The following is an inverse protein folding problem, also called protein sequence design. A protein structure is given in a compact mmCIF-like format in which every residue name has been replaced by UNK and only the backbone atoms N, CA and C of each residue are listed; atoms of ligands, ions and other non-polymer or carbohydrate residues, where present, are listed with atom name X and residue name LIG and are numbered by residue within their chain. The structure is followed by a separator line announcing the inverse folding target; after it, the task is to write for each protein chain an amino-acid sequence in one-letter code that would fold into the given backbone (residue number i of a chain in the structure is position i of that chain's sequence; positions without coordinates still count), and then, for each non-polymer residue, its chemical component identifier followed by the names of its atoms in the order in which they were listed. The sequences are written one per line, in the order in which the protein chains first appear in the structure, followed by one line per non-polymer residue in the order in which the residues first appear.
data_IF_820299960492
#
_entry.id   IF_820299960492
#
_cell.length_a   1.000
_cell.length_b   1.000
_cell.length_c   1.000
_cell.angle_alpha   90.00
_cell.angle_beta   90.00
_cell.angle_gamma   90.00
#
_symmetry.space_group_name_H-M   'P 1'
#
loop_
_entity.id
_entity.type
_entity.pdbx_description
1 polymer ?
#
# COMPACT_ATOMS: atom_id res chain seq x y z
N UNK A 1 12.75 23.66 19.57
CA UNK A 1 12.46 22.05 19.60
C UNK A 1 13.84 21.72 19.21
N UNK A 2 14.39 20.48 19.77
CA UNK A 2 15.97 20.28 19.13
C UNK A 2 15.79 18.88 17.70
N UNK A 3 16.05 19.13 16.66
CA UNK A 3 15.94 18.51 15.67
C UNK A 3 16.53 17.04 15.57
N UNK A 4 15.89 16.02 15.40
CA UNK A 4 16.85 14.58 15.28
C UNK A 4 17.31 14.26 14.39
N UNK A 5 18.82 14.73 14.27
CA UNK A 5 19.97 14.39 13.29
C UNK A 5 20.19 12.83 13.03
N UNK A 6 20.10 12.22 13.78
CA UNK A 6 19.85 11.14 13.15
C UNK A 6 18.78 10.43 12.51
N UNK A 7 17.49 10.76 12.94
CA UNK A 7 16.57 10.58 12.01
C UNK A 7 16.42 10.93 10.75
N UNK A 8 16.45 12.53 10.84
CA UNK A 8 17.17 13.45 9.48
C UNK A 8 18.10 12.53 8.80
N UNK A 9 19.49 12.06 8.66
CA UNK A 9 20.12 11.70 8.11
C UNK A 9 19.55 10.08 7.76
N UNK A 10 18.97 9.09 8.23
CA UNK A 10 18.56 8.35 7.80
C UNK A 10 17.54 8.45 6.85
N UNK A 11 16.24 9.11 6.49
CA UNK A 11 15.41 9.45 5.48
C UNK A 11 16.01 10.60 4.58
N UNK A 12 16.88 11.19 4.91
CA UNK A 12 17.97 12.30 3.71
C UNK A 12 18.49 10.63 2.59
N UNK A 13 18.96 9.82 3.51
CA UNK A 13 20.08 8.48 2.89
C UNK A 13 18.62 7.53 2.25
N UNK A 14 17.48 7.53 2.79
CA UNK A 14 16.38 6.41 2.22
C UNK A 14 15.76 7.42 1.13
N UNK A 15 15.91 9.28 1.10
CA UNK A 15 14.81 9.35 -0.14
C UNK A 15 16.33 9.44 -1.50
N UNK A 16 17.53 9.69 -1.11
CA UNK A 16 18.51 9.62 -2.06
C UNK A 16 18.60 8.32 -2.38
N UNK A 17 18.40 7.08 -2.00
CA UNK A 17 18.06 5.75 -2.37
C UNK A 17 17.01 5.81 -3.31
N UNK A 18 15.69 5.92 -3.07
CA UNK A 18 14.60 5.67 -3.23
C UNK A 18 15.04 6.80 -5.11
N UNK A 19 15.21 8.00 -4.92
CA UNK A 19 15.21 8.95 -6.10
C UNK A 19 16.44 8.62 -7.22
N UNK A 20 17.59 7.88 -6.51
CA UNK A 20 18.67 7.18 -7.37
C UNK A 20 17.70 6.52 -7.99
N UNK A 21 17.35 5.07 -7.19
CA UNK A 21 16.97 4.16 -7.77
C UNK A 21 15.99 3.92 -9.15
N UNK A 22 15.14 5.46 -8.86
CA UNK A 22 14.05 5.93 -9.60
C UNK A 22 14.55 6.65 -11.12
N UNK A 23 15.59 7.14 -11.13
CA UNK A 23 16.27 7.77 -12.06
C UNK A 23 17.50 6.95 -12.87
N UNK A 24 18.01 5.93 -11.84
CA UNK A 24 18.69 4.49 -12.56
C UNK A 24 17.60 3.64 -13.61
N UNK A 25 16.44 3.29 -13.02
CA UNK A 25 15.12 2.75 -13.29
C UNK A 25 14.34 3.42 -15.00
N UNK A 26 14.52 4.89 -14.85
CA UNK A 26 14.16 5.44 -15.81
C UNK A 26 15.01 5.89 -17.02
N UNK A 27 16.44 5.31 -16.41
CA UNK A 27 17.40 5.23 -17.79
C UNK A 27 17.18 3.69 -18.44
N UNK A 28 16.99 3.45 -17.38
CA UNK A 28 16.76 1.76 -18.04
C UNK A 28 15.57 1.50 -18.90
N UNK A 29 14.51 1.80 -18.30
CA UNK A 29 13.13 1.96 -18.90
C UNK A 29 13.08 2.83 -21.00
N UNK A 30 14.16 3.62 -20.74
CA UNK A 30 14.66 4.76 -21.98
C UNK A 30 15.28 4.03 -23.24
N UNK A 31 16.24 3.01 -22.71
CA UNK A 31 16.72 2.09 -23.10
C UNK A 31 15.83 0.86 -23.74
N UNK A 32 14.78 0.59 -22.83
CA UNK A 32 14.12 -0.71 -23.48
C UNK A 32 13.01 -0.22 -24.29
N UNK A 33 12.49 1.35 -24.14
CA UNK A 33 12.01 1.95 -25.20
C UNK A 33 12.24 2.10 -26.50
N UNK A 34 13.88 2.42 -26.34
CA UNK A 34 14.22 2.31 -28.08
C UNK A 34 14.86 0.94 -28.30
N UNK A 35 14.46 -0.22 -27.51
CA UNK A 35 14.15 -1.39 -28.38
C UNK A 35 12.77 -2.26 -28.50
N UNK A 36 11.77 -1.49 -28.03
CA UNK A 36 10.33 -1.85 -28.41
C UNK A 36 9.62 -0.85 -29.55
N UNK A 37 8.64 -1.06 -30.39
CA UNK A 37 8.16 -0.61 -31.11
C UNK A 37 6.99 -0.13 -30.84
N UNK A 38 6.44 0.12 -29.77
CA UNK A 38 5.33 0.37 -29.18
C UNK A 38 5.49 2.33 -28.80
N UNK A 39 3.37 2.56 -28.51
CA UNK A 39 3.42 3.78 -28.45
C UNK A 39 4.45 4.42 -27.17
N UNK A 40 4.87 5.68 -26.86
CA UNK A 40 5.35 5.72 -25.84
C UNK A 40 4.64 6.13 -24.48
N UNK A 41 3.39 6.19 -24.46
CA UNK A 41 2.11 6.61 -23.91
C UNK A 41 1.64 5.13 -23.15
N UNK A 42 1.84 3.60 -23.79
CA UNK A 42 1.65 2.77 -23.69
C UNK A 42 2.94 2.23 -22.56
N UNK A 43 4.38 2.46 -23.30
CA UNK A 43 5.22 1.85 -22.60
C UNK A 43 5.42 2.54 -21.10
N UNK A 44 4.88 3.75 -20.50
CA UNK A 44 4.53 4.54 -19.68
C UNK A 44 3.80 4.13 -18.72
N UNK A 45 2.74 3.89 -18.91
CA UNK A 45 1.70 3.22 -18.82
C UNK A 45 1.47 2.07 -18.13
N UNK A 46 2.17 0.92 -18.65
CA UNK A 46 2.43 -0.42 -18.90
C UNK A 46 3.64 -0.95 -18.78
N UNK A 47 4.55 -0.55 -19.01
CA UNK A 47 6.12 -0.58 -18.56
C UNK A 47 6.26 -1.62 -19.70
N UNK A 48 5.25 -1.32 -20.63
CA UNK A 48 6.10 -2.51 -22.24
C UNK A 48 5.64 -4.15 -22.07
N UNK A 49 4.62 -4.26 -20.37
CA UNK A 49 4.23 -5.89 -20.57
C UNK A 49 5.51 -6.70 -20.26
N UNK A 50 5.83 -6.11 -19.65
CA UNK A 50 7.63 -7.40 -19.73
C UNK A 50 8.36 -7.26 -18.27
N UNK A 51 7.59 -6.72 -17.18
CA UNK A 51 8.19 -7.40 -16.08
C UNK A 51 8.87 -8.30 -15.39
N UNK A 52 9.50 -8.24 -14.77
CA UNK A 52 10.07 -9.49 -14.31
C UNK A 52 8.98 -9.37 -13.17
N UNK A 53 8.84 -11.18 -12.46
CA UNK A 53 7.81 -11.75 -11.95
C UNK A 53 8.29 -11.18 -10.46
N UNK A 54 9.40 -11.35 -9.78
CA UNK A 54 9.80 -10.62 -8.11
C UNK A 54 9.32 -9.58 -8.28
N UNK A 55 9.67 -7.99 -9.71
CA UNK A 55 9.38 -7.01 -9.41
C UNK A 55 7.76 -6.64 -9.53
N UNK A 56 7.04 -7.50 -10.34
CA UNK A 56 5.26 -7.42 -10.10
C UNK A 56 4.71 -7.85 -8.93
N UNK A 57 5.14 -8.61 -8.64
CA UNK A 57 5.03 -8.94 -6.89
C UNK A 57 5.36 -8.07 -6.28
N UNK A 58 6.60 -7.72 -6.21
CA UNK A 58 6.46 -6.50 -5.14
C UNK A 58 5.93 -5.41 -5.01
N UNK A 59 6.00 -4.86 -6.61
CA UNK A 59 4.96 -3.49 -7.25
C UNK A 59 3.38 -3.68 -6.70
N UNK A 60 3.16 -5.06 -6.79
CA UNK A 60 1.62 -4.98 -6.50
C UNK A 60 1.35 -5.55 -4.76
N UNK A 61 2.22 -5.88 -4.01
CA UNK A 61 2.09 -6.16 -2.85
C UNK A 61 2.33 -4.43 -2.10
N UNK A 62 3.58 -3.73 -2.50
CA UNK A 62 3.96 -2.34 -2.25
C UNK A 62 2.61 -1.34 -2.21
N UNK A 63 2.26 -1.76 -3.32
CA UNK A 63 0.25 -0.73 -3.90
C UNK A 63 -0.71 -0.61 -2.49
N UNK A 64 -0.79 -1.93 -2.01
CA UNK A 64 -1.47 -2.31 -0.68
C UNK A 64 -0.97 -1.93 0.48
N UNK A 65 0.66 -2.64 0.44
CA UNK A 65 1.14 -2.14 2.16
C UNK A 65 1.34 -0.62 1.91
N UNK A 66 0.78 0.11 2.63
CA UNK A 66 1.10 1.89 2.34
C UNK A 66 1.08 2.50 3.76
N UNK A 67 1.67 3.53 4.22
CA UNK A 67 1.50 4.29 5.20
C UNK A 67 -0.04 3.98 6.04
N UNK A 68 -0.73 4.33 5.14
CA UNK A 68 -2.39 4.01 5.90
C UNK A 68 -2.61 2.39 6.36
N UNK A 69 -2.18 1.50 5.55
CA UNK A 69 -2.45 0.26 6.03
C UNK A 69 -1.74 -0.38 7.04
N UNK A 70 -0.48 0.11 7.40
CA UNK A 70 0.48 0.15 8.56
C UNK A 70 -0.59 0.66 9.58
N UNK A 71 -0.20 2.20 9.63
CA UNK A 71 -0.54 2.68 10.91
C UNK A 71 -1.87 2.48 11.07
N UNK A 72 -2.59 2.64 10.14
CA UNK A 72 -4.32 2.47 10.21
C UNK A 72 -4.82 1.05 11.05
N UNK A 73 -3.67 -0.10 10.80
CA UNK A 73 -3.94 -1.23 11.52
C UNK A 73 -3.55 -1.57 12.82
N UNK A 74 -2.25 -0.68 13.14
CA UNK A 74 -1.57 -0.58 14.54
C UNK A 74 -2.86 0.55 15.22
N UNK A 75 -3.49 1.63 14.57
CA UNK A 75 -4.51 2.78 15.60
C UNK A 75 -5.73 1.33 15.74
N UNK A 76 -6.35 1.05 14.76
CA UNK A 76 -7.46 0.40 14.93
C UNK A 76 -7.10 -0.90 16.19
N UNK A 77 -6.10 -1.57 16.40
CA UNK A 77 -5.97 -2.87 17.31
C UNK A 77 -5.32 -1.88 18.54
N UNK A 78 -4.88 -0.64 18.65
CA UNK A 78 -4.75 0.07 19.74
C UNK A 78 -5.98 0.72 20.18
N UNK A 79 -7.31 0.92 19.27
CA UNK A 79 -8.21 1.63 20.02
C UNK A 79 -9.35 0.73 21.08
N UNK A 80 -9.69 1.05 21.53
CA UNK A 80 -10.37 0.73 23.29
C UNK A 80 -11.39 -0.19 22.27
N UNK A 81 -12.26 0.90 21.66
CA UNK A 81 -13.47 0.80 20.95
C UNK A 81 -13.49 -0.51 19.99
N UNK A 82 -12.35 -1.14 19.39
CA UNK A 82 -12.47 -1.49 17.81
C UNK A 82 -11.72 -2.83 18.09
N UNK A 83 -10.25 -2.87 18.51
CA UNK A 83 -9.33 -4.03 18.89
C UNK A 83 -9.09 -4.31 17.20
N UNK A 84 -8.21 -5.77 16.98
CA UNK A 84 -8.02 -6.59 16.02
C UNK A 84 -9.00 -7.05 15.28
N UNK A 85 -10.50 -7.39 15.43
CA UNK A 85 -11.19 -7.46 14.58
C UNK A 85 -11.69 -6.35 13.81
N UNK A 86 -11.35 -5.45 13.72
CA UNK A 86 -11.54 -4.16 13.48
C UNK A 86 -10.11 -3.83 12.12
N UNK A 87 -9.31 -4.32 12.49
CA UNK A 87 -8.17 -4.79 12.08
C UNK A 87 -7.96 -4.83 10.43
N UNK A 88 -9.13 -4.78 9.61
CA UNK A 88 -9.91 -5.53 8.37
C UNK A 88 -9.29 -5.23 7.00
N UNK A 89 -7.91 -4.23 6.85
CA UNK A 89 -7.10 -4.19 5.48
C UNK A 89 -6.63 -5.56 5.58
N UNK A 90 -5.97 -6.01 6.10
CA UNK A 90 -5.23 -7.17 5.76
C UNK A 90 -5.64 -8.01 4.92
N UNK A 91 -6.56 -8.77 6.04
CA UNK A 91 -7.40 -10.14 5.16
C UNK A 91 -8.20 -8.90 4.13
N UNK A 92 -8.85 -7.80 3.85
CA UNK A 92 -10.14 -7.74 2.82
C UNK A 92 -9.10 -6.97 1.59
N UNK A 93 -7.36 -6.36 1.48
CA UNK A 93 -7.01 -6.59 0.52
C UNK A 93 -6.38 -7.75 -0.32
N UNK A 94 -6.32 -8.63 1.04
CA UNK A 94 -5.86 -10.27 0.26
C UNK A 94 -7.32 -10.58 -0.47
N UNK A 95 -8.34 -10.65 -0.16
CA UNK A 95 -9.70 -11.03 -0.70
C UNK A 95 -9.80 -10.27 -1.93
N UNK A 96 -9.17 -9.15 -2.06
CA UNK A 96 -9.56 -8.14 -3.06
C UNK A 96 -8.81 -8.60 -4.19
N UNK A 97 -7.13 -8.99 -4.12
CA UNK A 97 -6.25 -9.50 -5.20
C UNK A 97 -6.57 -11.14 -5.54
N UNK A 98 -7.28 -11.57 -4.64
CA UNK A 98 -7.82 -13.31 -4.95
C UNK A 98 -8.55 -12.75 -5.94
N UNK A 99 -10.01 -12.29 -5.60
CA UNK A 99 -11.01 -12.05 -6.39
C UNK A 99 -10.99 -11.67 -7.62
N UNK A 100 -9.99 -10.54 -7.66
CA UNK A 100 -9.43 -9.50 -8.82
C UNK A 100 -8.50 -10.58 -9.65
N UNK A 101 -7.49 -11.48 -8.85
CA UNK A 101 -6.87 -13.03 -10.06
C UNK A 101 -7.70 -13.56 -10.78
N UNK A 102 -8.95 -13.65 -10.17
CA UNK A 102 -10.10 -15.05 -10.31
C UNK A 102 -10.74 -14.47 -12.02
N UNK A 103 -11.44 -13.49 -11.44
CA UNK A 103 -12.48 -12.73 -12.14
C UNK A 103 -12.19 -11.91 -13.47
N UNK A 104 -11.04 -10.59 -13.23
CA UNK A 104 -10.45 -9.75 -13.47
C UNK A 104 -9.35 -9.89 -14.54
N UNK A 105 -8.16 -10.32 -14.10
CA UNK A 105 -7.01 -10.27 -14.37
C UNK A 105 -7.02 -10.67 -15.93
N UNK A 106 -7.78 -12.23 -16.28
CA UNK A 106 -7.97 -12.81 -17.59
C UNK A 106 -8.67 -11.79 -18.68
N UNK A 107 -9.97 -10.97 -18.26
CA UNK A 107 -10.59 -10.20 -19.32
C UNK A 107 -10.10 -9.17 -19.82
N UNK A 108 -9.55 -8.77 -18.63
CA UNK A 108 -8.60 -7.73 -18.57
C UNK A 108 -7.06 -7.06 -19.64
N UNK A 109 -7.12 -8.68 -19.90
CA UNK A 109 -5.46 -8.88 -20.29
C UNK A 109 -5.57 -9.57 -21.35
N UNK A 110 -6.30 -10.73 -21.92
CA UNK A 110 -6.83 -11.39 -23.38
C UNK A 110 -7.46 -9.78 -24.31
N UNK A 111 -7.82 -8.85 -23.61
CA UNK A 111 -8.26 -8.17 -24.50
C UNK A 111 -7.08 -6.76 -24.92
N UNK A 112 -6.10 -6.83 -24.52
CA UNK A 112 -4.79 -6.02 -24.26
C UNK A 112 -4.93 -4.64 -23.67
N UNK A 113 -6.28 -4.88 -22.97
CA UNK A 113 -6.64 -3.14 -21.89
C UNK A 113 -5.31 -2.47 -21.57
N UNK A 114 -5.30 -1.15 -21.54
CA UNK A 114 -4.21 -0.30 -20.65
C UNK A 114 -4.99 0.53 -19.45
N UNK A 115 -5.98 0.56 -19.81
CA UNK A 115 -6.71 1.31 -18.62
C UNK A 115 -8.26 0.22 -17.67
N UNK A 116 -8.42 0.31 -16.54
CA UNK A 116 -9.22 0.20 -16.38
C UNK A 116 -10.96 0.57 -16.71
N UNK A 117 -11.21 1.41 -17.35
CA UNK A 117 -11.84 2.55 -18.11
C UNK A 117 -11.99 1.56 -19.64
N UNK A 118 -11.24 1.02 -19.92
CA UNK A 118 -11.21 0.50 -21.44
C UNK A 118 -11.96 -0.43 -21.64
N UNK A 119 -12.59 -1.19 -20.98
CA UNK A 119 -14.17 -2.17 -20.94
C UNK A 119 -15.24 -1.18 -21.43
N UNK A 120 -15.15 -0.50 -20.47
CA UNK A 120 -16.41 0.95 -20.18
C UNK A 120 -16.46 2.32 -21.43
N UNK A 121 -15.42 2.08 -22.58
CA UNK A 121 -14.99 2.74 -23.15
C UNK A 121 -15.83 1.97 -24.29
N UNK A 122 -15.62 0.86 -24.71
CA UNK A 122 -16.43 0.07 -25.74
C UNK A 122 -17.28 -0.54 -25.63
N UNK A 123 -17.71 -0.89 -24.43
CA UNK A 123 -19.29 -0.48 -24.01
C UNK A 123 -20.04 -0.07 -24.33
N UNK A 124 -20.19 1.91 -23.27
CA UNK A 124 -20.65 2.45 -23.14
C UNK A 124 -20.37 4.15 -24.02
N UNK A 125 -19.24 3.60 -24.71
CA UNK A 125 -18.72 4.92 -25.41
C UNK A 125 -17.62 5.68 -24.48
N UNK A 126 -16.99 7.01 -25.27
CA UNK A 126 -16.37 7.75 -24.55
C UNK A 126 -16.94 8.47 -23.97
N UNK A 127 -18.33 9.07 -23.76
CA UNK A 127 -19.06 10.35 -23.12
C UNK A 127 -19.55 9.60 -21.55
N UNK A 128 -19.71 8.34 -21.99
CA UNK A 128 -20.40 7.93 -20.79
C UNK A 128 -19.08 7.56 -19.95
N UNK A 129 -18.20 7.15 -20.32
CA UNK A 129 -16.57 6.95 -19.50
C UNK A 129 -16.15 7.72 -18.85
N UNK A 130 -15.92 9.00 -19.66
CA UNK A 130 -15.68 10.19 -19.22
C UNK A 130 -16.15 10.67 -17.78
N UNK A 131 -17.63 10.89 -17.72
CA UNK A 131 -18.48 10.37 -16.58
C UNK A 131 -18.02 9.79 -15.16
N UNK A 132 -18.05 8.18 -15.60
CA UNK A 132 -17.36 7.31 -14.49
C UNK A 132 -15.99 7.92 -14.41
N UNK A 133 -15.02 7.86 -15.23
CA UNK A 133 -14.13 8.10 -14.64
C UNK A 133 -14.10 9.34 -13.60
N UNK A 134 -14.74 10.70 -13.36
CA UNK A 134 -14.29 11.39 -12.33
C UNK A 134 -14.74 10.67 -10.96
N UNK A 135 -15.77 10.20 -10.75
CA UNK A 135 -15.67 9.55 -8.97
C UNK A 135 -14.13 8.90 -9.29
N UNK A 136 -13.84 7.76 -9.83
CA UNK A 136 -12.38 7.52 -9.61
C UNK A 136 -11.44 8.07 -9.79
N UNK A 137 -11.25 9.15 -10.55
CA UNK A 137 -9.95 10.42 -10.25
C UNK A 137 -9.83 10.75 -8.80
N UNK A 138 -11.33 11.13 -8.63
CA UNK A 138 -11.24 11.73 -6.89
C UNK A 138 -11.09 11.22 -5.86
N UNK A 139 -11.48 9.27 -6.56
CA UNK A 139 -11.11 8.49 -4.93
C UNK A 139 -9.66 8.68 -5.03
N UNK A 140 -8.54 8.36 -6.22
CA UNK A 140 -7.38 8.31 -6.05
C UNK A 140 -6.60 9.50 -5.32
N UNK A 141 -7.30 10.78 -5.66
CA UNK A 141 -7.02 12.38 -5.67
C UNK A 141 -7.15 12.31 -3.78
N UNK A 142 -8.17 11.87 -3.28
CA UNK A 142 -8.53 11.28 -1.52
C UNK A 142 -7.70 10.50 -1.56
N UNK A 143 -7.54 9.08 -1.66
CA UNK A 143 -6.34 8.14 -1.42
C UNK A 143 -4.78 8.63 -1.03
N UNK A 144 -4.73 9.59 -2.04
CA UNK A 144 -3.27 10.18 -2.31
C UNK A 144 -2.90 11.47 -0.60
N UNK A 145 -4.26 12.15 -0.68
CA UNK A 145 -4.06 12.87 0.68
C UNK A 145 -3.93 12.04 1.57
N UNK A 146 -4.66 11.58 2.14
CA UNK A 146 -4.95 9.83 2.65
C UNK A 146 -3.22 9.66 3.18
N UNK A 147 -2.83 9.14 2.30
CA UNK A 147 -1.37 8.47 2.35
C UNK A 147 -0.04 9.58 2.59
N UNK A 148 0.08 10.25 2.05
CA UNK A 148 0.26 12.05 2.33
C UNK A 148 0.82 12.32 3.80
N UNK A 149 -0.64 12.28 4.33
CA UNK A 149 -1.09 12.75 5.20
C UNK A 149 -0.77 11.75 6.86
N UNK A 150 -0.50 10.62 6.44
CA UNK A 150 -0.27 9.32 7.37
C UNK A 150 1.65 9.82 7.31
N UNK A 151 1.99 10.08 6.14
CA UNK A 151 3.99 10.04 5.86
C UNK A 151 3.88 11.78 6.85
N UNK A 152 3.34 12.52 6.88
CA UNK A 152 3.36 14.08 7.30
C UNK A 152 3.12 13.78 8.70
N UNK A 153 2.51 12.90 9.73
CA UNK A 153 2.16 12.69 11.06
C UNK A 153 3.65 12.21 11.39
N UNK A 154 3.45 10.86 10.67
CA UNK A 154 4.62 9.81 10.77
C UNK A 154 6.43 10.53 11.60
N UNK A 155 6.39 11.70 10.05
CA UNK A 155 7.65 12.51 10.05
C UNK A 155 7.58 13.09 10.80
N UNK A 156 6.25 14.08 11.36
CA UNK A 156 7.14 15.02 12.28
C UNK A 156 6.78 14.31 13.33
N UNK A 157 6.72 13.20 14.26
CA UNK A 157 6.99 12.28 15.09
C UNK A 157 8.70 11.79 15.38
N UNK A 158 9.16 11.51 14.05
CA UNK A 158 10.65 11.16 14.11
C UNK A 158 11.50 11.88 13.72
N UNK A 159 11.06 12.98 13.25
CA UNK A 159 12.08 14.50 12.95
C UNK A 159 11.74 15.64 14.11
N UNK A 160 10.89 15.60 14.35
CA UNK A 160 10.57 17.09 14.90
C UNK A 160 9.90 17.90 14.67
N UNK A 161 9.95 18.04 12.78
CA UNK A 161 9.77 18.99 11.69
C UNK A 161 8.40 19.14 11.87
N UNK A 162 7.73 20.04 11.05
CA UNK A 162 6.42 20.38 10.48
C UNK A 162 6.18 19.37 10.07
N UNK A 163 4.78 19.43 10.39
CA UNK A 163 4.20 18.04 8.68
C UNK A 163 4.05 18.55 7.34
N UNK A 164 3.67 20.14 7.05
CA UNK A 164 3.53 20.65 6.16
C UNK A 164 4.59 20.19 5.16
N UNK A 165 5.79 20.49 5.70
CA UNK A 165 7.03 20.37 5.44
C UNK A 165 7.63 19.09 4.97
N UNK A 166 7.35 17.96 5.88
CA UNK A 166 7.64 16.77 5.41
C UNK A 166 6.75 16.35 4.20
N UNK A 167 5.64 16.54 4.22
CA UNK A 167 4.55 16.20 3.05
C UNK A 167 4.91 16.80 1.51
N UNK A 168 5.56 18.20 1.67
CA UNK A 168 5.83 18.58 0.14
C UNK A 168 7.13 18.33 0.14
N UNK A 169 7.95 17.83 0.72
CA UNK A 169 9.18 17.45 0.41
C UNK A 169 8.95 15.81 -0.24
N UNK A 170 8.03 14.91 0.43
CA UNK A 170 8.20 13.60 -0.03
C UNK A 170 7.01 13.49 -1.20
N UNK A 171 6.27 14.54 -1.61
CA UNK A 171 5.35 15.10 -2.46
C UNK A 171 6.62 15.03 -3.78
N UNK A 172 7.28 15.84 -3.61
CA UNK A 172 8.38 16.54 -4.88
C UNK A 172 8.95 15.33 -5.19
N UNK A 173 9.20 14.84 -4.33
CA UNK A 173 10.34 13.16 -4.38
C UNK A 173 9.59 12.46 -5.22
N UNK A 174 8.34 12.08 -4.73
CA UNK A 174 7.49 11.29 -5.17
C UNK A 174 7.49 11.52 -6.90
N UNK A 175 6.90 12.53 -7.05
CA UNK A 175 6.42 13.03 -8.71
C UNK A 175 7.44 13.36 -9.11
N UNK A 176 8.94 14.11 -8.67
CA UNK A 176 10.22 13.88 -9.31
C UNK A 176 10.71 12.54 -10.13
N UNK A 177 10.44 11.12 -9.87
CA UNK A 177 10.80 10.04 -10.14
C UNK A 177 9.70 9.75 -10.61
N UNK A 178 8.57 9.75 -10.37
CA UNK A 178 7.50 9.15 -11.12
C UNK A 178 7.39 9.56 -12.76
N UNK A 179 7.70 11.39 -12.68
CA UNK A 179 7.58 11.80 -14.07
C UNK A 179 8.71 10.94 -14.74
N UNK A 180 9.92 11.47 -14.41
CA UNK A 180 10.89 10.80 -14.61
C UNK A 180 11.18 9.57 -15.71
N UNK A 181 10.28 8.40 -14.95
CA UNK A 181 10.67 6.83 -15.51
C UNK A 181 9.30 6.05 -16.01
N UNK A 182 7.58 6.77 -15.37
CA UNK A 182 6.32 6.25 -15.66
C UNK A 182 6.74 4.54 -14.73
N UNK A 183 5.92 4.14 -15.45
CA UNK A 183 5.79 2.89 -14.31
C UNK A 183 6.97 1.88 -13.68
N UNK A 184 7.64 1.77 -15.00
CA UNK A 184 9.17 1.37 -14.68
C UNK A 184 10.03 1.96 -13.21
N UNK A 185 10.14 3.37 -13.59
CA UNK A 185 10.69 3.66 -12.37
C UNK A 185 9.80 3.58 -10.78
N UNK A 186 8.47 3.51 -10.73
CA UNK A 186 7.96 3.06 -9.67
C UNK A 186 7.70 1.79 -9.38
N UNK A 187 7.85 0.77 -10.52
CA UNK A 187 7.74 -0.55 -10.25
C UNK A 187 8.89 -0.82 -9.27
N UNK A 188 10.40 -0.42 -9.86
CA UNK A 188 11.73 -0.57 -9.21
C UNK A 188 11.58 0.18 -7.57
N UNK A 189 11.23 1.29 -7.92
CA UNK A 189 11.39 2.55 -6.25
C UNK A 189 10.45 1.00 -5.30
N UNK A 190 9.40 0.49 -5.89
CA UNK A 190 8.57 -0.19 -4.60
C UNK A 190 8.94 -1.18 -4.25
N UNK A 191 10.06 -1.88 -5.00
CA UNK A 191 10.88 -2.91 -4.65
C UNK A 191 11.43 -2.75 -3.64
N UNK A 192 12.31 -1.67 -3.59
CA UNK A 192 13.35 -0.88 -2.48
C UNK A 192 12.45 -0.75 -1.47
N UNK A 193 11.46 -0.07 -2.02
CA UNK A 193 10.53 0.62 -0.44
C UNK A 193 9.87 -0.44 0.26
N UNK A 194 9.57 -1.73 -0.36
CA UNK A 194 9.07 -2.70 0.34
C UNK A 194 9.73 -3.16 1.35
N UNK A 195 11.07 -3.74 0.38
CA UNK A 195 12.08 -4.21 1.07
C UNK A 195 12.67 -3.52 2.38
N UNK A 196 12.14 -2.19 2.48
CA UNK A 196 12.87 -1.19 4.01
C UNK A 196 11.59 -1.45 4.82
N UNK A 197 10.17 -1.41 4.18
CA UNK A 197 9.02 -1.70 4.92
C UNK A 197 9.36 -3.15 5.84
N UNK A 198 9.35 -4.12 4.54
CA UNK A 198 9.84 -5.79 5.33
C UNK A 198 10.68 -5.49 6.42
N UNK A 199 11.91 -5.11 6.32
CA UNK A 199 12.50 -4.96 6.87
C UNK A 199 12.44 -4.33 8.27
N UNK A 200 12.07 -3.21 8.32
CA UNK A 200 12.04 -2.18 9.42
C UNK A 200 10.78 -3.03 9.99
N UNK A 201 9.65 -3.11 9.54
CA UNK A 201 8.39 -3.80 10.52
C UNK A 201 9.25 -5.40 10.92
N UNK A 202 9.57 -6.49 10.31
CA UNK A 202 9.95 -7.38 11.21
C UNK A 202 11.14 -6.94 12.36
N UNK A 203 12.28 -6.36 11.65
CA UNK A 203 13.11 -5.85 12.94
C UNK A 203 12.61 -4.91 14.02
N UNK A 204 11.82 -4.36 14.02
CA UNK A 204 11.29 -3.92 15.17
C UNK A 204 10.36 -5.30 16.18
N UNK A 205 9.72 -6.04 15.44
CA UNK A 205 8.78 -7.19 16.37
C UNK A 205 9.60 -7.77 17.90
N UNK A 206 10.89 -8.28 17.11
CA UNK A 206 11.78 -8.78 18.70
C UNK A 206 12.18 -7.68 19.92
N UNK A 207 11.88 -6.37 19.12
CA UNK A 207 12.84 -5.12 20.22
C UNK A 207 11.39 -5.04 21.47
N UNK A 208 9.96 -4.74 20.53
CA UNK A 208 8.60 -4.77 21.10
C UNK A 208 8.33 -5.79 22.03
N UNK A 209 8.88 -7.20 21.65
CA UNK A 209 8.34 -8.62 22.23
C UNK A 209 9.33 -8.37 23.82
N UNK A 210 11.00 -8.20 23.36
CA UNK A 210 11.34 -8.01 24.63
C UNK A 210 11.34 -7.25 25.42
N UNK A 211 10.48 -6.32 25.22
CA UNK A 211 10.00 -4.89 26.59
C UNK A 211 9.36 -5.55 27.31
N UNK A 212 9.31 -5.79 28.98
CA UNK A 212 9.16 -6.17 29.86
C UNK A 212 7.44 -6.03 29.60
N UNK A 213 7.06 -4.46 29.26
CA UNK A 213 5.59 -4.50 29.30
C UNK A 213 4.65 -4.96 28.07
N UNK A 214 5.47 -5.98 27.43
CA UNK A 214 5.01 -6.81 26.04
C UNK A 214 4.40 -8.43 27.04
N UNK A 215 5.10 -8.45 28.56
CA UNK A 215 4.89 -10.10 29.15
C UNK A 215 3.57 -10.17 28.77
N UNK A 216 2.72 -9.43 29.16
CA UNK A 216 1.21 -9.59 29.37
C UNK A 216 0.07 -9.50 28.17
N UNK A 217 0.72 -9.51 27.16
CA UNK A 217 0.06 -9.10 25.59
C UNK A 217 -1.24 -10.12 25.02
N UNK A 218 -0.55 -11.44 25.88
CA UNK A 218 -1.24 -12.59 25.17
C UNK A 218 -2.75 -12.44 26.42
N UNK A 219 -2.41 -12.03 27.19
CA UNK A 219 -3.54 -11.77 28.69
C UNK A 219 -4.22 -10.44 28.29
N UNK A 220 -3.67 -9.44 27.37
CA UNK A 220 -4.71 -8.57 27.21
C UNK A 220 -5.13 -8.89 26.29
N UNK A 221 -5.01 -9.82 25.68
CA UNK A 221 -5.82 -10.01 24.46
C UNK A 221 -7.53 -9.78 24.54
N UNK A 222 -7.56 -10.97 25.73
CA UNK A 222 -8.88 -11.70 26.25
C UNK A 222 -9.51 -10.78 27.45
N UNK A 223 -8.76 -10.73 28.24
CA UNK A 223 -8.77 -9.75 29.95
C UNK A 223 -8.17 -8.45 29.72
N UNK A 224 -9.40 -7.45 30.58
CA UNK A 224 -9.51 -5.87 30.58
C UNK A 224 -7.99 -5.98 31.80
N UNK A 225 -6.63 -5.11 30.77
CA UNK A 225 -5.53 -5.60 31.79
C UNK A 225 -5.87 -3.30 31.88
N UNK A 226 -5.10 -3.28 30.97
CA UNK A 226 -5.04 -1.25 31.02
C UNK A 226 -6.39 -0.88 30.23
N UNK A 227 -6.43 -1.58 29.48
CA UNK A 227 -7.83 -1.20 28.55
C UNK A 227 -8.34 -1.87 28.09
N UNK A 228 -9.74 -2.12 27.43
CA UNK A 228 -10.53 -3.53 26.84
C UNK A 228 -10.10 -4.02 26.24
N UNK A 229 -10.02 -5.39 25.98
CA UNK A 229 -8.92 -6.30 25.02
C UNK A 229 -9.03 -6.37 23.64
N UNK A 230 -7.94 -6.05 23.25
CA UNK A 230 -7.43 -5.91 22.00
C UNK A 230 -7.74 -6.49 20.88
N UNK A 231 -8.35 -7.88 21.42
CA UNK A 231 -8.67 -8.45 20.26
C UNK A 231 -9.88 -8.03 19.63
N UNK A 232 -10.56 -7.31 20.65
CA UNK A 232 -11.94 -6.42 20.45
C UNK A 232 -13.44 -6.99 19.90
N UNK A 233 -14.27 -6.47 20.00
CA UNK A 233 -15.66 -7.32 19.81
C UNK A 233 -16.15 -6.81 18.50
N UNK A 234 -17.41 -7.28 17.85
CA UNK A 234 -17.91 -6.48 16.82
C UNK A 234 -19.67 -6.65 17.32
N UNK A 235 -20.21 -5.42 18.36
CA UNK A 235 -21.44 -5.63 18.45
C UNK A 235 -22.53 -5.66 17.50
N UNK A 236 -23.69 -6.09 17.28
CA UNK A 236 -24.31 -6.25 16.81
C UNK A 236 -24.66 -4.91 15.97
N UNK A 237 -25.13 -4.12 17.00
CA UNK A 237 -25.43 -2.31 16.08
C UNK A 237 -24.52 -1.89 15.12
N UNK A 238 -23.08 -2.56 15.37
CA UNK A 238 -22.01 -2.37 14.30
C UNK A 238 -21.59 -3.07 13.15
N UNK A 239 -22.23 -4.29 13.48
CA UNK A 239 -21.89 -5.69 12.44
C UNK A 239 -22.56 -4.76 11.15
N UNK A 240 -23.33 -4.11 10.65
CA UNK A 240 -23.65 -3.57 9.43
C UNK A 240 -22.62 -2.80 9.16
N UNK A 241 -21.68 -1.78 10.22
CA UNK A 241 -20.74 -1.23 9.71
C UNK A 241 -19.38 -2.16 9.20
N UNK A 242 -19.16 -2.81 10.02
CA UNK A 242 -18.52 -3.86 9.58
C UNK A 242 -18.13 -4.81 8.82
N UNK A 243 -19.43 -5.07 7.78
CA UNK A 243 -19.43 -5.36 6.67
C UNK A 243 -19.60 -4.71 5.76
N UNK A 244 -19.96 -3.97 5.31
CA UNK A 244 -19.61 -2.75 4.73
C UNK A 244 -18.26 -2.35 4.49
N UNK A 245 -17.03 -2.21 5.39
CA UNK A 245 -16.38 -1.56 5.43
C UNK A 245 -15.28 -2.67 5.14
N UNK A 246 -15.78 -4.12 5.18
CA UNK A 246 -15.13 -5.22 4.43
C UNK A 246 -15.18 -5.57 3.13
N UNK A 247 -16.70 -5.20 2.76
CA UNK A 247 -16.79 -5.07 1.32
C UNK A 247 -16.43 -4.04 0.67
N UNK A 248 -16.79 -2.85 1.23
CA UNK A 248 -15.97 -1.39 0.41
C UNK A 248 -13.85 -1.81 0.39
N UNK A 249 -13.28 -2.42 1.60
CA UNK A 249 -12.09 -2.70 1.01
C UNK A 249 -11.62 -3.93 0.08
N UNK A 250 -12.60 -5.08 0.18
CA UNK A 250 -12.25 -5.85 -0.65
C UNK A 250 -12.86 -5.87 -2.00
N UNK A 251 -14.15 -5.56 -2.61
CA UNK A 251 -14.86 -4.87 -3.48
C UNK A 251 -13.95 -3.87 -4.18
N UNK A 252 -13.93 -2.50 -3.61
CA UNK A 252 -13.58 -0.90 -3.89
C UNK A 252 -11.78 -1.56 -4.13
N UNK A 253 -11.15 -2.72 -3.15
CA UNK A 253 -10.06 -2.60 -3.94
C UNK A 253 -9.29 -2.76 -5.15
N UNK A 254 -10.55 -3.83 -6.40
CA UNK A 254 -10.37 -4.41 -7.17
C UNK A 254 -11.01 -3.14 -8.22
N UNK A 255 -11.40 -2.10 -7.71
CA UNK A 255 -12.00 -0.74 -8.82
C UNK A 255 -10.85 0.06 -8.73
N UNK A 256 -9.41 -0.13 -8.23
CA UNK A 256 -8.79 1.27 -8.20
C UNK A 256 -7.39 0.50 -9.66
N UNK A 257 -7.47 1.67 -10.29
CA UNK A 257 -6.45 1.65 -11.59
C UNK A 257 -5.06 1.18 -11.27
N UNK A 258 -4.47 1.33 -10.21
CA UNK A 258 -3.10 1.15 -9.66
C UNK A 258 -2.88 -0.78 -9.79
N UNK A 259 -3.80 -1.21 -9.46
CA UNK A 259 -4.32 -2.96 -9.67
C UNK A 259 -4.00 -3.11 -10.69
N UNK A 260 -5.01 -2.68 -11.62
CA UNK A 260 -4.95 -3.01 -13.18
C UNK A 260 -3.54 -2.95 -14.05
N UNK A 261 -3.30 -1.58 -13.68
CA UNK A 261 -1.82 -0.94 -13.94
C UNK A 261 -0.71 -2.42 -13.78
N UNK A 262 -0.65 -2.71 -12.94
CA UNK A 262 0.24 -4.08 -11.96
C UNK A 262 -0.28 -5.30 -12.89
N UNK A 263 -1.40 -5.60 -13.13
CA UNK A 263 -1.41 -6.87 -13.74
C UNK A 263 -0.95 -6.80 -15.30
N UNK A 264 -1.30 -5.35 -15.85
CA UNK A 264 -1.31 -5.19 -17.42
C UNK A 264 0.27 -5.02 -17.63
N UNK A 265 1.02 -5.10 -16.34
CA UNK A 265 2.03 -4.75 -16.83
C UNK A 265 3.16 -6.07 -17.34
N UNK A 266 2.74 -7.31 -16.84
CA UNK A 266 3.14 -8.32 -16.91
C UNK A 266 2.73 -9.14 -18.53
N UNK A 267 3.78 -9.73 -18.84
CA UNK A 267 3.71 -10.41 -19.80
C UNK A 267 2.75 -11.35 -20.20
N UNK A 268 2.13 -12.09 -19.44
CA UNK A 268 1.16 -13.06 -19.40
C UNK A 268 -0.01 -13.18 -18.70
N UNK A 269 -0.89 -13.84 -18.59
CA UNK A 269 -2.44 -13.68 -17.55
C UNK A 269 -1.86 -14.63 -16.51
N UNK A 270 -0.98 -15.70 -16.87
CA UNK A 270 -0.86 -16.81 -15.83
C UNK A 270 0.36 -15.58 -14.54
N UNK A 271 1.62 -15.00 -15.45
CA UNK A 271 2.36 -14.31 -14.53
C UNK A 271 1.31 -13.32 -13.89
N UNK A 272 0.74 -12.51 -14.66
CA UNK A 272 -0.45 -12.02 -14.21
C UNK A 272 -1.25 -12.04 -12.44
N UNK A 273 -2.08 -13.51 -12.93
CA UNK A 273 -2.32 -14.18 -11.91
C UNK A 273 -1.05 -14.37 -10.40
N UNK A 274 -0.45 -15.09 -10.42
CA UNK A 274 0.87 -15.52 -9.62
C UNK A 274 1.23 -14.06 -9.23
N UNK A 275 1.16 -13.15 -9.33
CA UNK A 275 1.56 -11.60 -9.04
C UNK A 275 0.35 -11.85 -7.65
N UNK A 276 -0.61 -11.66 -7.98
CA UNK A 276 -1.77 -11.21 -7.42
C UNK A 276 -1.82 -12.97 -6.45
N UNK A 277 -1.53 -13.79 -6.60
CA UNK A 277 -2.01 -14.78 -5.85
C UNK A 277 -0.88 -14.56 -4.23
N UNK A 278 0.46 -14.41 -4.99
CA UNK A 278 1.85 -13.95 -4.26
C UNK A 278 1.76 -12.52 -3.11
N UNK A 279 0.60 -11.44 -3.51
CA UNK A 279 1.04 -10.48 -3.43
C UNK A 279 -0.33 -10.66 -2.12
N UNK A 280 -1.49 -11.76 -2.40
CA UNK A 280 -2.08 -12.04 -1.43
C UNK A 280 -2.09 -12.93 -0.16
N UNK A 281 -0.64 -13.04 -0.29
CA UNK A 281 0.04 -13.97 0.61
C UNK A 281 0.72 -13.19 1.38
N UNK A 282 1.58 -12.31 0.58
CA UNK A 282 3.02 -11.11 1.30
C UNK A 282 2.26 -10.30 2.03
N UNK A 283 0.84 -9.61 1.59
CA UNK A 283 0.25 -8.63 2.00
C UNK A 283 -0.53 -8.71 3.99
N UNK A 284 -1.29 -10.05 3.89
CA UNK A 284 -1.26 -10.23 5.49
C UNK A 284 0.00 -10.33 6.72
N UNK A 285 1.07 -11.41 5.87
CA UNK A 285 2.27 -10.98 6.38
C UNK A 285 2.84 -10.09 7.21
N UNK A 286 2.88 -8.82 5.99
CA UNK A 286 3.39 -7.59 6.21
C UNK A 286 2.30 -7.03 7.59
N UNK A 287 1.15 -7.20 7.10
CA UNK A 287 0.23 -6.86 8.27
C UNK A 287 0.40 -7.21 10.10
N UNK A 288 1.28 -8.08 9.83
CA UNK A 288 1.17 -9.08 11.12
C UNK A 288 2.19 -7.91 11.79
N UNK A 289 3.32 -7.91 11.94
CA UNK A 289 3.81 -6.31 12.83
C UNK A 289 3.34 -5.44 13.07
N UNK A 290 2.79 -5.13 12.34
CA UNK A 290 1.07 -3.75 12.50
C UNK A 290 0.75 -4.20 13.36
N UNK A 291 0.14 -4.88 13.65
CA UNK A 291 -1.28 -5.43 14.27
C UNK A 291 -0.45 -5.91 16.13
N UNK A 292 1.05 -6.18 15.98
CA UNK A 292 2.01 -6.80 17.07
C UNK A 292 2.35 -5.27 18.35
N UNK A 293 2.38 -4.23 17.23
CA UNK A 293 2.79 -2.95 17.44
C UNK A 293 1.48 -2.62 18.51
N UNK A 294 0.47 -2.32 17.66
CA UNK A 294 -0.78 -2.41 18.21
C UNK A 294 -1.07 -2.65 19.52
N UNK A 295 -1.30 -3.95 19.31
CA UNK A 295 -1.47 -5.03 20.35
C UNK A 295 -0.44 -4.92 21.73
N UNK A 296 0.54 -4.64 21.71
CA UNK A 296 1.72 -4.21 22.84
C UNK A 296 1.33 -2.88 23.23
N UNK A 297 1.11 -1.88 22.62
CA UNK A 297 0.99 -0.79 22.81
C UNK A 297 -0.40 -0.39 23.75
N UNK A 298 -1.63 -1.13 23.12
CA UNK A 298 -2.93 -1.45 24.09
C UNK A 298 -2.30 -1.75 25.23
N UNK A 299 -1.23 -2.77 25.56
CA UNK A 299 -1.07 -3.26 27.01
C UNK A 299 -0.59 -2.65 27.85
N UNK A 300 0.44 -1.70 27.18
CA UNK A 300 1.10 -0.52 28.39
C UNK A 300 -0.09 0.03 28.29
N UNK A 301 -0.22 0.46 29.17
CA UNK A 301 -1.22 1.44 30.03
C UNK A 301 -0.86 2.77 29.67
N UNK A 302 0.30 3.43 28.76
CA UNK A 302 0.42 4.24 28.90
C UNK A 302 -0.70 5.12 27.52
N UNK A 303 -1.63 5.79 28.36
CA UNK A 303 -2.19 6.75 26.85
C UNK A 303 -1.10 7.52 26.42
N UNK A 304 -1.21 7.49 25.01
CA UNK A 304 0.09 8.49 23.71
C UNK A 304 -1.33 9.59 23.87
#
# INVERSE_FOLDING_TARGET
MAVNWPGLVSIGVFYIVVLGTGIWASRKSKREEKKCSGNRSEVAMVGGRNLNIFVSISTMTATWVGGGYILGSAEMVYNPTKGLVWAIAPMAFSMSLIIGALFFVKPMRSKNYVTLMDPFQEKYGNKVSAVIFIPALIGEILWIACILGALGGTMSVVMNIHSWLAVIISAAVAVLYTLMGGLYSVAYTDVIQLSFITVGLWLCVPFILASPSSANFTVAAVTKLHQEPWIGRVELEDTGRWVENMLLLTIGGICHQAFYQRVLSTATDAHAKITCYAAAVFCPILGIPSILIGAVAASTGTHI
#
